data_IF_394942210674
#
_entry.id   IF_394942210674
#
_cell.length_a   1.000
_cell.length_b   1.000
_cell.length_c   1.000
_cell.angle_alpha   90.00
_cell.angle_beta   90.00
_cell.angle_gamma   90.00
#
_symmetry.space_group_name_H-M   'P 1'
#
loop_
_entity.id
_entity.type
_entity.pdbx_description
1 polymer ?
#
# COMPACT_ATOMS: atom_id res chain seq x y z
N UNK A 1 28.27 6.80 26.30
CA UNK A 1 28.15 6.06 24.54
C UNK A 1 27.00 6.46 23.82
N UNK A 2 27.16 8.17 22.85
CA UNK A 2 26.18 8.28 22.11
C UNK A 2 25.63 7.26 21.26
N UNK A 3 24.54 6.23 21.33
CA UNK A 3 24.28 5.28 20.66
C UNK A 3 24.27 5.75 19.01
N UNK A 4 24.67 5.58 17.85
CA UNK A 4 24.56 5.84 16.51
C UNK A 4 22.86 6.08 15.83
N UNK A 5 22.90 6.80 15.28
CA UNK A 5 21.82 6.47 14.46
C UNK A 5 21.64 5.55 13.36
N UNK A 6 20.02 5.07 14.23
CA UNK A 6 20.13 3.06 13.29
C UNK A 6 19.41 3.97 12.08
N UNK A 7 19.67 3.13 10.87
CA UNK A 7 19.18 3.34 9.86
C UNK A 7 19.06 2.23 9.12
N UNK A 8 18.67 0.58 10.20
CA UNK A 8 18.64 -0.53 9.72
C UNK A 8 17.31 -1.05 8.98
N UNK A 9 16.33 -0.01 9.53
CA UNK A 9 14.80 -0.09 8.84
C UNK A 9 14.88 0.49 7.22
N UNK A 10 14.39 0.31 6.34
CA UNK A 10 14.42 0.69 5.46
C UNK A 10 13.25 2.00 5.05
N UNK A 11 12.53 2.19 6.22
CA UNK A 11 11.16 3.10 6.06
C UNK A 11 11.72 4.44 7.04
N UNK A 12 11.90 4.00 8.13
CA UNK A 12 12.55 5.60 8.91
C UNK A 12 13.58 4.84 9.69
N UNK A 13 14.32 6.48 10.55
CA UNK A 13 15.43 6.11 11.06
C UNK A 13 15.14 6.47 12.46
N UNK A 14 16.22 6.36 13.77
CA UNK A 14 16.31 6.33 14.94
C UNK A 14 17.39 6.80 15.61
N UNK A 15 17.17 8.61 15.71
CA UNK A 15 18.20 9.30 16.44
C UNK A 15 17.85 9.37 17.59
N UNK A 16 19.12 9.22 18.90
CA UNK A 16 18.41 8.73 20.27
C UNK A 16 19.01 10.25 20.84
N UNK A 17 19.84 11.01 19.97
CA UNK A 17 20.35 12.19 20.29
C UNK A 17 19.43 13.66 19.98
N UNK A 18 18.84 13.31 19.95
CA UNK A 18 17.43 13.81 19.46
C UNK A 18 15.63 13.91 20.89
N UNK A 19 16.35 12.71 21.32
CA UNK A 19 14.87 11.77 22.54
C UNK A 19 14.53 12.52 23.64
N UNK A 20 13.38 13.06 24.02
CA UNK A 20 12.88 13.73 25.18
C UNK A 20 12.13 12.91 25.95
N UNK A 21 12.55 11.43 25.91
CA UNK A 21 12.09 10.27 26.77
C UNK A 21 10.83 10.65 27.44
N UNK A 22 9.73 11.04 26.20
CA UNK A 22 8.76 11.07 27.11
C UNK A 22 7.43 9.68 26.66
N UNK A 23 8.39 8.65 26.39
CA UNK A 23 7.61 7.00 26.15
C UNK A 23 6.21 6.92 25.54
N UNK A 24 6.34 8.34 24.51
CA UNK A 24 5.11 7.89 23.49
C UNK A 24 5.40 6.72 22.74
N UNK A 25 6.48 6.72 21.98
CA UNK A 25 7.20 5.93 21.26
C UNK A 25 6.70 4.33 22.03
N UNK A 26 7.05 3.90 22.41
CA UNK A 26 6.82 2.76 24.17
C UNK A 26 5.56 2.42 24.12
N UNK A 27 5.04 3.57 24.61
CA UNK A 27 3.50 3.77 24.77
C UNK A 27 2.27 3.22 23.54
N UNK A 28 2.74 3.51 22.82
CA UNK A 28 2.29 3.55 20.74
C UNK A 28 2.63 1.92 20.73
N UNK A 29 4.04 1.46 20.71
CA UNK A 29 3.81 0.32 20.50
C UNK A 29 3.67 -0.85 21.57
N UNK A 30 3.52 -0.85 22.77
CA UNK A 30 2.34 -1.43 23.46
C UNK A 30 0.66 -1.22 23.44
N UNK A 31 0.77 -0.31 23.82
CA UNK A 31 -1.01 -0.35 23.83
C UNK A 31 -1.81 -0.06 22.65
N UNK A 32 -0.98 0.65 21.31
CA UNK A 32 -2.06 0.32 20.07
C UNK A 32 -1.33 -0.66 19.09
N UNK A 33 -0.17 -0.93 19.08
CA UNK A 33 0.32 -2.26 17.97
C UNK A 33 -0.22 -3.65 18.92
N UNK A 34 -0.03 -3.53 20.60
CA UNK A 34 0.57 -4.55 21.14
C UNK A 34 1.64 -5.84 20.97
N UNK A 35 2.58 -5.15 20.77
CA UNK A 35 3.76 -5.93 20.30
C UNK A 35 5.32 -6.10 20.89
N UNK A 36 4.95 -4.72 22.01
CA UNK A 36 5.98 -4.20 22.96
C UNK A 36 7.59 -4.97 22.56
N UNK A 37 7.81 -4.19 21.28
CA UNK A 37 8.81 -4.11 20.81
C UNK A 37 10.18 -2.97 21.37
N UNK A 38 9.54 -1.98 21.71
CA UNK A 38 10.49 -1.02 22.49
C UNK A 38 10.02 -0.87 24.13
N UNK A 39 11.04 -0.33 25.22
CA UNK A 39 11.36 -0.41 26.43
C UNK A 39 12.27 1.27 26.44
N UNK A 40 12.06 1.14 27.53
CA UNK A 40 13.39 2.07 28.29
C UNK A 40 13.99 1.74 28.80
N UNK A 41 15.56 1.62 28.81
CA UNK A 41 16.42 0.67 28.87
C UNK A 41 17.85 1.89 30.05
N UNK A 42 18.30 1.44 30.93
CA UNK A 42 19.09 2.53 31.80
C UNK A 42 17.73 3.29 32.66
N UNK A 43 18.44 3.88 33.75
CA UNK A 43 17.74 4.83 34.71
C UNK A 43 18.61 6.33 34.85
N UNK A 44 17.18 7.32 35.23
CA UNK A 44 18.07 8.31 34.98
C UNK A 44 18.30 9.15 33.96
N UNK A 45 19.29 9.79 33.97
CA UNK A 45 19.95 10.88 32.80
C UNK A 45 20.08 9.26 31.86
N UNK A 46 20.49 8.68 32.12
CA UNK A 46 21.36 7.45 31.22
C UNK A 46 19.90 6.81 30.84
N UNK A 47 19.04 6.56 30.42
CA UNK A 47 17.82 6.52 30.26
C UNK A 47 17.03 6.25 29.10
N UNK A 48 17.26 5.15 27.88
CA UNK A 48 17.04 5.44 26.84
C UNK A 48 15.89 4.64 26.04
N UNK A 49 15.31 5.47 24.38
CA UNK A 49 14.83 3.87 24.03
C UNK A 49 15.28 2.98 23.19
N UNK A 50 14.83 1.57 23.58
CA UNK A 50 15.85 0.55 23.04
C UNK A 50 14.86 -0.77 22.26
N UNK A 51 15.09 -1.12 21.64
CA UNK A 51 14.35 -2.52 21.00
C UNK A 51 14.51 -3.37 22.05
N UNK A 52 14.94 -3.60 23.13
CA UNK A 52 15.19 -4.86 24.31
C UNK A 52 16.50 -5.24 23.76
N UNK A 53 16.43 -6.04 23.25
CA UNK A 53 18.00 -6.49 22.82
C UNK A 53 18.88 -5.73 21.97
N UNK A 54 18.56 -4.54 22.02
CA UNK A 54 20.41 -3.72 21.64
C UNK A 54 20.77 -3.73 20.39
N UNK A 55 20.02 -4.02 19.30
CA UNK A 55 20.98 -4.51 18.25
C UNK A 55 20.25 -3.06 17.21
N UNK A 56 19.17 -3.18 16.53
CA UNK A 56 18.55 -2.23 15.91
C UNK A 56 17.24 -2.22 15.79
N UNK A 57 15.69 -1.63 15.10
CA UNK A 57 14.82 -1.87 14.75
C UNK A 57 14.82 -2.67 13.60
N UNK A 58 15.76 -3.45 12.62
CA UNK A 58 15.08 -4.68 12.18
C UNK A 58 15.39 -5.60 12.34
N UNK A 59 16.66 -6.06 13.31
CA UNK A 59 16.49 -7.35 14.11
C UNK A 59 16.21 -7.53 15.42
N UNK A 60 15.10 -6.31 15.61
CA UNK A 60 13.98 -6.61 16.68
C UNK A 60 12.87 -7.43 16.23
N UNK A 61 11.63 -7.34 17.18
CA UNK A 61 10.43 -7.14 17.08
C UNK A 61 9.49 -6.74 16.28
N UNK A 62 9.87 -5.54 15.71
CA UNK A 62 9.63 -4.28 15.23
C UNK A 62 8.73 -5.07 13.95
N UNK A 63 7.65 -5.24 14.16
CA UNK A 63 6.49 -5.18 12.37
C UNK A 63 6.80 -3.88 11.41
N UNK A 64 7.14 -2.79 11.60
CA UNK A 64 7.26 -1.65 10.79
C UNK A 64 5.85 -1.43 10.53
N UNK A 65 4.89 -1.08 11.63
CA UNK A 65 3.73 -0.84 11.70
C UNK A 65 3.56 1.45 11.83
N UNK A 66 5.21 1.93 11.87
CA UNK A 66 4.60 3.13 11.97
C UNK A 66 4.35 3.93 13.30
N UNK A 67 3.63 2.99 14.04
CA UNK A 67 3.10 4.01 14.78
C UNK A 67 3.63 4.67 15.94
N UNK A 68 4.93 4.33 16.32
CA UNK A 68 6.32 4.84 16.43
C UNK A 68 6.25 6.11 16.31
N UNK A 69 7.05 6.07 14.99
CA UNK A 69 7.18 7.13 14.12
C UNK A 69 6.36 8.18 13.89
N UNK A 70 4.56 8.15 14.26
CA UNK A 70 3.64 8.96 14.48
C UNK A 70 3.59 9.89 15.40
N UNK A 71 3.83 8.68 16.29
CA UNK A 71 3.47 9.93 17.82
C UNK A 71 5.04 10.65 17.93
N UNK A 72 6.09 10.28 17.74
CA UNK A 72 7.12 11.19 17.65
C UNK A 72 7.15 12.47 17.62
N UNK A 73 7.55 13.55 18.61
CA UNK A 73 7.16 14.86 18.48
C UNK A 73 8.66 15.42 18.42
N UNK A 74 9.63 14.51 18.19
CA UNK A 74 11.19 15.54 18.01
C UNK A 74 11.91 14.85 16.89
N UNK A 75 11.32 14.30 15.88
CA UNK A 75 12.17 13.92 15.06
C UNK A 75 13.21 12.64 15.53
N UNK A 76 13.33 12.33 16.50
CA UNK A 76 13.82 10.59 16.62
C UNK A 76 13.73 9.70 16.43
N UNK A 77 12.28 9.66 16.05
CA UNK A 77 11.86 8.99 14.73
C UNK A 77 11.09 9.15 13.71
N UNK A 78 11.78 9.24 12.40
CA UNK A 78 11.77 9.97 11.43
C UNK A 78 11.44 9.33 10.17
N UNK A 79 10.33 9.51 9.46
CA UNK A 79 10.80 8.77 8.06
C UNK A 79 11.73 8.66 6.98
N UNK A 80 12.27 8.21 6.52
CA UNK A 80 13.29 8.72 5.19
C UNK A 80 12.52 9.40 3.88
N UNK A 81 11.50 9.53 3.77
CA UNK A 81 11.14 9.95 2.72
C UNK A 81 11.16 10.95 3.32
N UNK A 82 10.48 11.93 4.24
CA UNK A 82 10.50 13.14 4.40
C UNK A 82 12.00 13.36 4.58
N UNK A 83 12.74 12.70 5.21
CA UNK A 83 14.06 13.63 4.67
C UNK A 83 14.66 13.76 3.51
N UNK A 84 14.31 12.91 3.23
CA UNK A 84 14.40 12.85 1.44
C UNK A 84 14.14 14.10 0.55
N UNK A 85 12.77 14.32 1.13
CA UNK A 85 11.78 14.65 0.57
C UNK A 85 11.31 16.39 0.77
N UNK A 86 11.64 16.42 1.92
CA UNK A 86 11.21 17.36 2.52
C UNK A 86 9.17 17.25 2.98
N UNK A 87 9.49 18.30 4.04
CA UNK A 87 8.10 18.44 4.71
C UNK A 87 7.03 18.45 3.64
N UNK A 88 5.76 17.42 4.44
CA UNK A 88 4.45 17.94 2.79
C UNK A 88 3.61 19.23 3.47
N UNK A 89 3.40 19.35 1.96
CA UNK A 89 2.40 21.16 2.51
C UNK A 89 0.88 20.83 2.74
N UNK A 90 0.46 19.70 1.94
CA UNK A 90 -0.98 19.01 2.05
C UNK A 90 -1.32 17.91 2.20
N UNK A 91 -2.80 18.03 2.31
CA UNK A 91 -2.90 15.88 2.16
C UNK A 91 -4.51 15.66 1.78
N UNK A 92 -4.34 14.77 1.31
CA UNK A 92 -5.64 14.01 0.55
C UNK A 92 -6.36 13.00 1.26
N UNK A 93 -7.43 12.81 1.73
CA UNK A 93 -7.96 11.11 2.34
C UNK A 93 -7.97 10.17 0.98
N UNK A 94 -7.49 9.12 1.77
CA UNK A 94 -7.86 8.10 0.72
C UNK A 94 -7.56 6.79 1.54
N UNK A 95 -7.85 5.75 0.77
CA UNK A 95 -7.75 4.51 1.44
C UNK A 95 -6.49 3.33 1.18
N UNK A 96 -6.47 2.57 1.92
CA UNK A 96 -5.17 1.05 1.63
C UNK A 96 -6.23 -0.08 0.66
N UNK A 97 -5.24 0.02 -0.05
CA UNK A 97 -5.58 -1.35 -1.43
C UNK A 97 -4.94 -2.17 -1.20
N UNK A 98 -4.62 -2.72 0.26
CA UNK A 98 -4.62 -4.14 0.51
C UNK A 98 -5.52 -4.92 1.01
N UNK A 99 -5.63 -5.49 2.69
CA UNK A 99 -6.08 -6.20 3.20
C UNK A 99 -7.79 -6.87 2.98
N UNK A 100 -8.64 -5.51 2.68
CA UNK A 100 -10.01 -5.30 2.90
C UNK A 100 -10.35 -4.58 4.03
N UNK A 101 -9.80 -4.80 5.36
CA UNK A 101 -10.00 -3.81 6.23
C UNK A 101 -10.09 -2.10 6.08
N UNK A 102 -9.53 -1.66 4.94
CA UNK A 102 -10.06 -0.29 5.02
C UNK A 102 -9.63 0.76 5.63
N UNK A 103 -8.38 0.46 5.90
CA UNK A 103 -7.89 1.47 6.56
C UNK A 103 -7.64 2.83 6.30
N UNK A 104 -8.04 3.86 6.61
CA UNK A 104 -7.97 5.40 6.47
C UNK A 104 -6.45 6.19 6.64
N UNK A 105 -6.03 7.25 5.37
CA UNK A 105 -4.72 7.74 5.41
C UNK A 105 -5.31 9.02 4.85
N UNK A 106 -4.43 9.83 5.45
CA UNK A 106 -3.98 11.09 5.07
C UNK A 106 -3.05 10.68 3.77
N UNK A 107 -2.46 10.80 2.38
CA UNK A 107 -1.47 11.05 1.56
C UNK A 107 -1.25 12.27 1.59
N UNK A 108 0.06 12.70 2.19
CA UNK A 108 1.08 13.80 2.51
C UNK A 108 2.04 14.15 1.62
N UNK A 109 1.61 15.31 0.53
CA UNK A 109 1.47 15.70 -0.84
C UNK A 109 2.86 16.67 -0.44
N UNK A 110 3.59 16.93 -1.30
CA UNK A 110 4.10 18.05 -1.73
C UNK A 110 4.30 18.73 -3.57
N UNK A 111 3.36 19.42 -3.80
CA UNK A 111 3.09 19.33 -5.48
C UNK A 111 1.94 17.94 -5.46
N UNK A 112 2.96 17.05 -6.67
CA UNK A 112 2.20 15.87 -6.87
C UNK A 112 2.82 14.88 -6.35
N UNK A 113 4.13 15.13 -5.49
CA UNK A 113 4.34 13.94 -5.15
C UNK A 113 4.19 13.59 -3.64
N UNK A 114 3.99 12.27 -3.40
CA UNK A 114 3.51 11.14 -2.56
C UNK A 114 4.75 11.53 -1.56
N UNK A 115 4.62 12.36 -0.08
CA UNK A 115 6.04 12.31 0.75
C UNK A 115 5.45 11.46 1.74
N UNK A 116 4.30 10.84 2.24
CA UNK A 116 4.23 9.70 3.08
C UNK A 116 2.58 9.82 3.48
N UNK A 117 2.53 8.35 3.85
CA UNK A 117 0.90 7.91 4.11
C UNK A 117 1.06 8.26 5.34
N UNK A 118 -0.02 9.13 5.99
CA UNK A 118 -0.11 8.88 7.94
C UNK A 118 -1.55 8.42 7.97
N UNK A 119 -2.06 7.18 9.35
CA UNK A 119 -3.34 7.08 8.67
C UNK A 119 -4.02 8.29 9.42
N UNK A 120 -5.37 8.20 9.09
CA UNK A 120 -6.09 9.16 8.91
C UNK A 120 -7.11 9.05 10.61
N UNK A 121 -6.94 9.79 11.57
CA UNK A 121 -8.20 9.27 12.64
C UNK A 121 -9.64 9.06 12.59
N UNK A 122 -9.92 9.87 11.88
CA UNK A 122 -11.63 9.67 11.26
C UNK A 122 -12.18 8.40 10.90
N UNK A 123 -11.12 7.39 10.39
CA UNK A 123 -11.41 6.23 9.75
C UNK A 123 -12.10 5.33 10.61
N UNK A 124 -13.55 4.87 10.62
CA UNK A 124 -13.48 3.98 11.39
C UNK A 124 -13.26 2.46 11.47
N UNK A 125 -12.40 1.90 10.87
CA UNK A 125 -12.17 0.73 10.25
C UNK A 125 -10.52 0.84 11.20
N UNK A 126 -10.08 2.07 11.29
CA UNK A 126 -8.36 1.96 12.02
C UNK A 126 -7.83 2.65 12.99
N UNK A 127 -8.94 3.97 13.34
CA UNK A 127 -9.03 4.80 14.37
C UNK A 127 -7.44 5.58 14.39
N UNK A 128 -6.57 5.67 13.45
CA UNK A 128 -5.55 6.39 13.13
C UNK A 128 -4.23 5.52 13.44
N UNK A 129 -4.40 4.38 13.52
CA UNK A 129 -3.30 3.02 13.11
C UNK A 129 -3.40 2.88 11.84
N UNK A 130 -2.55 1.40 11.70
CA UNK A 130 -1.70 1.34 10.54
C UNK A 130 -0.92 -0.34 10.49
N UNK A 131 -0.76 -0.72 9.50
CA UNK A 131 0.47 -1.69 9.18
C UNK A 131 1.39 -1.15 8.46
N UNK A 132 2.55 -2.36 8.27
CA UNK A 132 3.58 -1.66 7.46
C UNK A 132 3.09 -1.78 5.50
N UNK A 133 1.95 -1.97 5.38
CA UNK A 133 2.03 -2.67 3.84
C UNK A 133 1.07 -0.79 3.36
N UNK A 134 -0.15 -0.52 4.29
CA UNK A 134 -0.36 0.64 4.02
C UNK A 134 0.17 2.23 4.15
N UNK A 135 1.10 1.68 5.33
CA UNK A 135 2.21 2.89 5.84
C UNK A 135 3.25 3.14 4.77
N UNK A 136 4.22 2.33 4.78
CA UNK A 136 5.22 2.33 3.88
C UNK A 136 5.33 2.07 2.05
N UNK A 137 4.52 1.08 1.92
CA UNK A 137 4.76 0.26 0.26
C UNK A 137 3.74 0.59 -0.03
N UNK A 138 3.81 2.36 -0.81
CA UNK A 138 2.92 2.76 -1.53
C UNK A 138 4.30 3.05 -3.05
N UNK A 139 5.85 2.90 -3.27
CA UNK A 139 6.36 3.03 -4.08
C UNK A 139 5.87 1.89 -5.58
N UNK A 140 5.17 0.98 -5.35
CA UNK A 140 5.03 0.29 -6.40
C UNK A 140 4.12 1.40 -7.59
N UNK A 141 3.57 2.51 -7.44
CA UNK A 141 3.01 2.97 -8.19
C UNK A 141 4.23 3.89 -9.03
N UNK A 142 5.88 4.54 -8.50
CA UNK A 142 6.72 4.82 -9.35
C UNK A 142 7.83 3.54 -9.32
N UNK A 143 7.49 2.45 -9.49
CA UNK A 143 8.23 1.32 -9.73
C UNK A 143 9.04 1.70 -11.53
N UNK A 144 10.23 1.52 -11.72
CA UNK A 144 10.69 1.52 -12.99
C UNK A 144 10.00 0.24 -13.98
N UNK A 145 9.56 -0.85 -13.24
CA UNK A 145 9.09 -1.41 -13.95
C UNK A 145 7.55 -1.67 -14.55
N UNK A 146 6.44 -0.38 -14.06
CA UNK A 146 5.13 -0.26 -13.84
C UNK A 146 5.30 0.34 -16.16
N UNK A 147 4.49 -0.50 -16.11
CA UNK A 147 3.95 -0.59 -17.52
C UNK A 147 3.23 1.13 -17.56
N UNK A 148 3.67 1.93 -18.81
CA UNK A 148 2.78 3.38 -18.71
C UNK A 148 2.46 3.09 -20.45
N UNK A 149 2.94 1.95 -21.29
CA UNK A 149 2.00 2.05 -22.46
C UNK A 149 1.24 0.89 -22.77
N UNK A 150 0.00 1.18 -23.75
CA UNK A 150 -0.53 0.10 -24.30
C UNK A 150 0.27 -0.98 -24.95
N UNK A 151 0.88 -2.39 -25.14
CA UNK A 151 1.54 -2.96 -26.02
C UNK A 151 0.14 -4.03 -26.58
N UNK A 152 0.58 -5.05 -27.40
CA UNK A 152 0.16 -6.02 -28.07
C UNK A 152 1.03 -7.06 -28.79
N UNK A 153 1.00 -8.32 -28.94
CA UNK A 153 1.58 -9.41 -29.27
C UNK A 153 0.43 -10.10 -30.27
N UNK A 154 0.05 -10.44 -31.65
CA UNK A 154 -0.34 -11.88 -32.12
C UNK A 154 -0.34 -13.02 -31.62
N UNK A 155 1.17 -13.50 -31.11
CA UNK A 155 1.47 -14.74 -30.94
C UNK A 155 2.10 -14.49 -29.62
N UNK A 156 1.98 -15.55 -28.33
CA UNK A 156 2.60 -15.69 -26.90
C UNK A 156 4.07 -15.76 -27.31
N UNK A 157 4.68 -16.38 -28.20
CA UNK A 157 6.04 -16.22 -28.39
C UNK A 157 6.58 -15.15 -29.09
N UNK A 158 6.18 -14.11 -29.15
CA UNK A 158 6.37 -13.12 -30.24
C UNK A 158 6.62 -11.72 -28.70
N UNK A 159 7.93 -10.96 -29.20
CA UNK A 159 7.80 -9.62 -27.90
C UNK A 159 6.89 -8.72 -28.11
N UNK A 160 6.29 -8.09 -27.07
CA UNK A 160 5.61 -7.07 -27.09
C UNK A 160 5.70 -5.97 -27.74
N UNK A 161 4.95 -5.20 -28.39
CA UNK A 161 4.70 -4.35 -29.30
C UNK A 161 4.05 -3.35 -28.25
N UNK A 162 4.68 -2.02 -28.33
CA UNK A 162 4.08 -0.78 -27.75
C UNK A 162 3.39 0.26 -28.94
N UNK A 163 2.08 0.31 -28.22
CA UNK A 163 0.89 0.70 -29.59
C UNK A 163 0.08 1.97 -28.90
N UNK A 164 -0.39 2.74 -29.61
CA UNK A 164 -1.51 3.96 -29.36
C UNK A 164 -2.72 3.05 -28.69
N UNK A 165 -3.52 3.95 -27.72
CA UNK A 165 -4.87 2.91 -27.14
C UNK A 165 -5.84 2.85 -28.16
N UNK A 166 -6.00 3.75 -29.45
CA UNK A 166 -7.08 3.09 -30.45
C UNK A 166 -6.25 2.40 -30.89
N UNK A 167 -4.95 1.31 -31.24
CA UNK A 167 -4.91 0.53 -31.68
C UNK A 167 -5.10 -0.63 -31.02
N UNK A 168 -4.84 -0.87 -29.63
CA UNK A 168 -4.97 -1.59 -28.95
C UNK A 168 -6.12 -1.66 -28.67
N UNK A 169 -6.99 -1.10 -28.37
CA UNK A 169 -8.62 -1.06 -28.14
C UNK A 169 -9.13 -1.63 -29.75
N UNK A 170 -8.85 -1.37 -30.86
CA UNK A 170 -9.20 -2.09 -31.71
C UNK A 170 -8.94 -3.09 -31.55
N UNK A 171 -7.48 -3.73 -32.09
CA UNK A 171 -7.07 -5.06 -32.03
C UNK A 171 -7.72 -5.81 -30.69
N UNK A 172 -8.47 -5.46 -29.61
CA UNK A 172 -8.52 -6.34 -28.68
C UNK A 172 -10.34 -6.44 -29.08
N UNK A 173 -10.68 -5.44 -29.39
CA UNK A 173 -12.15 -5.38 -30.12
C UNK A 173 -12.48 -6.37 -31.03
N UNK A 174 -11.69 -6.24 -31.98
CA UNK A 174 -11.68 -6.81 -33.27
C UNK A 174 -11.77 -8.81 -33.11
N UNK A 175 -10.69 -8.66 -32.03
CA UNK A 175 -10.50 -10.42 -32.19
C UNK A 175 -11.48 -11.07 -30.62
N UNK A 176 -11.93 -10.13 -30.00
CA UNK A 176 -12.96 -10.88 -29.11
C UNK A 176 -14.44 -11.25 -29.95
N UNK A 177 -14.87 -9.76 -31.52
CA UNK A 177 -15.33 -10.56 -32.25
C UNK A 177 -15.51 -11.21 -32.67
N UNK A 178 -14.25 -11.65 -33.11
CA UNK A 178 -13.74 -13.02 -33.87
C UNK A 178 -14.43 -13.96 -33.47
N UNK A 179 -13.81 -14.20 -32.01
CA UNK A 179 -14.20 -15.32 -31.47
C UNK A 179 -15.11 -15.68 -31.20
N UNK A 180 -15.97 -14.96 -30.43
CA UNK A 180 -17.88 -14.54 -30.29
C UNK A 180 -18.22 -15.35 -32.35
N UNK A 181 -18.16 -14.85 -33.00
CA UNK A 181 -18.54 -15.36 -34.48
C UNK A 181 -18.23 -16.49 -34.74
N UNK A 182 -16.91 -17.28 -34.20
CA UNK A 182 -16.50 -18.47 -34.16
C UNK A 182 -17.29 -19.60 -33.73
N UNK A 183 -17.41 -19.15 -32.25
CA UNK A 183 -17.58 -20.06 -30.86
C UNK A 183 -18.93 -19.89 -30.54
N UNK A 184 -19.81 -18.99 -30.94
CA UNK A 184 -20.58 -18.05 -30.29
C UNK A 184 -20.62 -17.39 -28.76
N UNK A 185 -21.60 -16.54 -28.47
CA UNK A 185 -21.69 -15.75 -27.17
C UNK A 185 -20.58 -15.67 -26.60
N UNK A 186 -20.78 -17.22 -26.01
CA UNK A 186 -19.99 -17.95 -24.71
C UNK A 186 -19.10 -17.63 -24.55
N UNK A 187 -18.20 -17.84 -25.50
CA UNK A 187 -16.93 -18.16 -25.78
C UNK A 187 -15.80 -16.88 -25.50
N UNK A 188 -16.55 -15.93 -24.77
CA UNK A 188 -15.94 -14.81 -24.20
C UNK A 188 -16.05 -14.34 -22.41
N UNK A 189 -15.43 -13.66 -22.04
CA UNK A 189 -15.81 -13.48 -20.23
C UNK A 189 -14.80 -12.75 -19.72
N UNK A 190 -15.53 -12.02 -18.37
CA UNK A 190 -14.20 -11.16 -17.84
C UNK A 190 -13.90 -11.38 -16.12
N UNK A 191 -13.01 -11.44 -15.85
CA UNK A 191 -12.82 -11.48 -14.62
C UNK A 191 -12.08 -10.00 -13.75
N UNK A 192 -13.11 -9.79 -12.85
CA UNK A 192 -13.06 -8.46 -12.02
C UNK A 192 -11.65 -8.33 -11.04
N UNK A 193 -11.51 -7.28 -10.73
CA UNK A 193 -10.84 -7.34 -9.46
C UNK A 193 -11.07 -6.75 -8.34
N UNK A 194 -11.26 -7.24 -7.42
CA UNK A 194 -11.55 -6.43 -5.80
C UNK A 194 -10.51 -5.45 -5.37
N UNK A 195 -9.37 -5.61 -6.24
CA UNK A 195 -8.04 -4.73 -5.87
C UNK A 195 -8.83 -3.20 -6.43
N UNK A 196 -9.14 -3.00 -7.64
CA UNK A 196 -10.27 -2.28 -7.79
C UNK A 196 -11.04 -1.30 -7.78
N UNK A 197 -11.90 -0.40 -8.03
CA UNK A 197 -12.88 0.14 -7.28
C UNK A 197 -14.25 -0.81 -7.91
N UNK A 198 -15.35 -0.43 -6.87
CA UNK A 198 -17.09 -0.97 -7.42
C UNK A 198 -17.60 -0.18 -8.58
N UNK A 199 -16.95 0.78 -9.02
CA UNK A 199 -17.93 1.37 -10.26
C UNK A 199 -16.53 1.27 -11.26
N UNK A 200 -15.38 0.33 -11.17
CA UNK A 200 -15.02 0.14 -12.59
C UNK A 200 -15.50 -1.47 -12.19
N UNK A 201 -15.63 -2.32 -11.66
CA UNK A 201 -16.61 -3.58 -11.82
C UNK A 201 -17.60 -3.70 -12.01
N UNK A 202 -18.56 -2.43 -11.94
CA UNK A 202 -19.61 -2.40 -12.73
C UNK A 202 -19.78 -2.10 -13.68
N UNK A 203 -18.47 -1.44 -14.24
CA UNK A 203 -18.25 -1.33 -15.76
C UNK A 203 -18.12 -2.63 -16.61
N UNK A 204 -16.73 -3.54 -16.07
CA UNK A 204 -16.27 -4.75 -15.88
C UNK A 204 -17.71 -5.54 -16.56
N UNK A 205 -18.66 -5.73 -15.32
CA UNK A 205 -20.11 -6.62 -15.16
C UNK A 205 -20.78 -6.30 -16.22
N UNK A 206 -21.11 -4.54 -17.11
CA UNK A 206 -21.91 -4.34 -17.88
C UNK A 206 -21.38 -4.34 -19.04
N UNK A 207 -19.85 -4.25 -19.14
CA UNK A 207 -19.28 -4.87 -20.78
C UNK A 207 -19.78 -6.51 -20.67
N UNK A 208 -19.13 -7.44 -20.03
CA UNK A 208 -19.79 -8.52 -20.17
C UNK A 208 -20.92 -8.86 -20.69
N UNK A 209 -21.65 -8.42 -19.56
CA UNK A 209 -23.61 -8.75 -19.90
C UNK A 209 -24.38 -7.84 -20.97
N UNK A 210 -23.98 -6.65 -20.95
CA UNK A 210 -24.63 -6.00 -21.87
C UNK A 210 -23.99 -5.77 -23.75
N UNK A 211 -22.51 -5.59 -23.46
CA UNK A 211 -21.79 -5.70 -24.72
C UNK A 211 -21.62 -6.97 -24.99
N UNK A 212 -20.95 -8.00 -24.12
CA UNK A 212 -20.61 -9.45 -24.76
C UNK A 212 -21.68 -10.07 -25.25
N UNK A 213 -22.81 -9.74 -24.08
CA UNK A 213 -24.25 -10.72 -24.63
C UNK A 213 -24.11 -11.76 -23.22
N UNK A 214 -23.47 -11.78 -22.23
CA UNK A 214 -23.35 -13.26 -21.64
C UNK A 214 -22.92 -12.97 -20.60
N UNK A 215 -22.76 -14.11 -19.32
CA UNK A 215 -22.88 -13.85 -17.66
C UNK A 215 -21.37 -14.31 -17.69
N UNK A 216 -20.19 -14.96 -18.41
CA UNK A 216 -19.23 -15.44 -18.21
C UNK A 216 -18.73 -14.50 -17.11
N UNK A 217 -18.98 -13.98 -16.05
CA UNK A 217 -17.68 -12.89 -15.31
C UNK A 217 -17.47 -13.65 -14.21
N UNK A 218 -16.52 -13.56 -13.48
CA UNK A 218 -16.03 -14.22 -12.06
C UNK A 218 -14.95 -12.51 -11.58
N UNK A 219 -14.57 -13.21 -10.74
CA UNK A 219 -13.52 -12.09 -9.26
C UNK A 219 -12.66 -13.53 -8.93
N UNK A 220 -11.75 -12.65 -7.80
CA UNK A 220 -11.06 -12.92 -6.81
C UNK A 220 -12.08 -13.86 -5.32
N UNK A 221 -13.31 -13.49 -5.14
CA UNK A 221 -13.83 -13.99 -4.25
C UNK A 221 -14.60 -15.55 -4.66
N UNK A 222 -14.25 -15.99 -5.87
CA UNK A 222 -14.32 -17.77 -5.78
C UNK A 222 -13.77 -18.20 -4.83
N UNK A 223 -12.02 -17.69 -4.80
CA UNK A 223 -10.88 -18.85 -4.80
C UNK A 223 -10.88 -18.20 -2.84
N UNK A 224 -11.45 -17.47 -2.48
CA UNK A 224 -11.51 -16.52 -1.23
C UNK A 224 -13.00 -16.25 -1.20
N UNK A 225 -13.49 -16.55 0.28
CA UNK A 225 -14.70 -16.73 0.65
C UNK A 225 -15.87 -16.79 -0.23
N UNK A 226 -15.83 -17.52 -1.10
CA UNK A 226 -16.96 -18.00 -1.86
C UNK A 226 -18.46 -18.74 -1.23
N UNK A 227 -17.52 -19.48 0.03
CA UNK A 227 -19.01 -20.43 0.56
C UNK A 227 -19.60 -19.73 1.48
N UNK A 228 -18.95 -18.40 1.56
CA UNK A 228 -19.64 -17.72 2.48
C UNK A 228 -20.49 -16.57 2.26
N UNK A 229 -20.20 -16.61 0.98
CA UNK A 229 -21.40 -15.64 0.24
C UNK A 229 -22.42 -16.04 -0.15
N UNK A 230 -23.15 -17.61 0.16
CA UNK A 230 -24.04 -18.18 -0.17
C UNK A 230 -25.00 -18.12 1.02
#
# INVERSE_FOLDING_TARGET
>A
LALGKDESNPYFTFDASKCILCSRCVRACGEVQGTFALTIQGRGFDSQVSTGKGTDFLGSDCVSCGACVQACPTATLTEKSVIAKGQPEHSVITTCAYCGVGCSFKAQMQGDQLVRMTPWKGGQANHGHSCVKGRFAFGYATHKDRLATPMIRDHIDQPWREVSWDEAIGFAARRLKEVQARHGRHSVGGITSSRCTNEETYLVQKLVRAALGNNNTDTCARVCHSPTGY
#
